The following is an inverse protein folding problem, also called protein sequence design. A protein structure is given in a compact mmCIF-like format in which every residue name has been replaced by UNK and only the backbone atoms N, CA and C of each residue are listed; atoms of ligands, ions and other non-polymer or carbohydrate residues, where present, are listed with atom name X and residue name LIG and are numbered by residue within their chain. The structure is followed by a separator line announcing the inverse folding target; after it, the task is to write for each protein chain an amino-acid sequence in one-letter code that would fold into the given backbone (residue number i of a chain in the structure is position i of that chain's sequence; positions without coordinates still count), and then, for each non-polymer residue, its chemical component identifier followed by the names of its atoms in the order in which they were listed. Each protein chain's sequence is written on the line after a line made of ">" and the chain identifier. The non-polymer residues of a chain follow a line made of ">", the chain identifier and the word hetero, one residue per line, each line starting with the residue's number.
data_IF_861108207370
#
_entry.id   IF_861108207370
#
_cell.length_a   1.000
_cell.length_b   1.000
_cell.length_c   1.000
_cell.angle_alpha   90.00
_cell.angle_beta   90.00
_cell.angle_gamma   90.00
#
_symmetry.space_group_name_H-M   'P 1'
#
loop_
_entity.id
_entity.type
_entity.pdbx_description
1 polymer ?
#
# COMPACT_ATOMS: atom_id res chain seq x y z
N UNK A 1 5.80 -5.73 -0.37
CA UNK A 1 4.34 -5.39 -0.44
C UNK A 1 3.55 -6.25 -1.14
N UNK A 2 3.56 -6.28 -2.61
CA UNK A 2 2.41 -6.79 -3.55
C UNK A 2 1.92 -8.45 -3.05
N UNK A 3 2.64 -9.18 -2.53
CA UNK A 3 2.62 -10.44 -1.82
C UNK A 3 2.11 -10.55 -0.69
N UNK A 4 2.28 -9.56 -0.05
CA UNK A 4 1.65 -9.20 1.56
C UNK A 4 0.14 -8.87 1.62
N UNK A 5 -0.39 -7.98 0.34
CA UNK A 5 -1.50 -7.52 -0.15
C UNK A 5 -2.09 -8.77 -0.38
N UNK A 6 -1.46 -9.56 -1.18
CA UNK A 6 -2.42 -10.60 -1.85
C UNK A 6 -2.75 -11.86 -0.95
N UNK A 7 -1.93 -12.20 0.45
CA UNK A 7 -1.79 -12.36 1.63
C UNK A 7 -3.04 -12.37 2.52
N UNK A 8 -3.46 -10.61 2.39
CA UNK A 8 -4.39 -9.92 3.04
C UNK A 8 -5.75 -10.19 2.31
N UNK A 9 -5.98 -10.10 1.06
CA UNK A 9 -7.13 -10.08 0.27
C UNK A 9 -7.52 -11.76 0.60
N UNK A 10 -6.70 -12.31 0.61
CA UNK A 10 -7.19 -13.91 0.58
C UNK A 10 -7.92 -14.55 2.34
N UNK A 11 -7.92 -13.69 2.78
CA UNK A 11 -8.24 -13.90 4.32
C UNK A 11 -9.12 -13.27 4.17
N UNK A 12 -9.10 -11.31 4.18
CA UNK A 12 -10.35 -10.84 4.45
C UNK A 12 -11.12 -10.68 3.61
N UNK A 13 -11.15 -11.05 2.15
CA UNK A 13 -12.21 -11.44 1.32
C UNK A 13 -12.41 -12.54 1.60
N UNK A 14 -11.85 -13.46 1.71
CA UNK A 14 -12.56 -14.96 2.15
C UNK A 14 -14.03 -15.05 3.09
N UNK A 15 -13.71 -14.45 3.83
CA UNK A 15 -14.29 -14.04 5.45
C UNK A 15 -15.80 -12.74 4.73
N UNK A 16 -15.50 -11.78 3.83
CA UNK A 16 -16.36 -11.27 2.99
C UNK A 16 -17.63 -12.37 2.50
N UNK A 17 -17.09 -12.86 1.45
CA UNK A 17 -17.29 -13.83 0.27
C UNK A 17 -18.14 -14.78 1.74
N UNK A 18 -18.15 -15.08 2.35
CA UNK A 18 -18.36 -16.38 3.53
C UNK A 18 -19.75 -15.63 4.13
N UNK A 19 -19.41 -14.11 4.29
CA UNK A 19 -21.05 -13.58 4.57
C UNK A 19 -21.44 -13.28 4.44
N UNK A 20 -21.36 -12.66 3.37
CA UNK A 20 -22.11 -12.15 1.88
C UNK A 20 -23.27 -12.95 0.73
N UNK A 21 -21.92 -14.20 0.72
CA UNK A 21 -22.72 -14.87 -0.08
C UNK A 21 -22.72 -16.13 0.19
N UNK A 22 -22.53 -16.50 1.38
CA UNK A 22 -23.03 -17.58 2.45
C UNK A 22 -23.49 -17.31 3.50
N UNK A 23 -24.48 -16.75 3.53
CA UNK A 23 -25.13 -16.12 4.82
C UNK A 23 -25.95 -17.65 5.96
N UNK A 24 -25.46 -17.74 6.91
CA UNK A 24 -25.43 -19.22 8.10
C UNK A 24 -25.41 -20.03 7.15
N UNK A 25 -24.23 -20.75 6.44
CA UNK A 25 -23.95 -21.76 6.01
C UNK A 25 -22.65 -21.94 7.25
N UNK A 26 -22.33 -23.30 7.67
CA UNK A 26 -21.89 -23.21 9.54
C UNK A 26 -20.35 -23.49 8.97
N UNK A 27 -20.01 -23.85 7.49
CA UNK A 27 -18.86 -24.78 7.07
C UNK A 27 -17.94 -23.47 6.55
N UNK A 28 -18.42 -22.15 6.12
CA UNK A 28 -17.69 -21.26 5.91
C UNK A 28 -16.92 -20.23 6.30
N UNK A 29 -17.31 -19.86 7.71
CA UNK A 29 -16.09 -19.18 8.58
C UNK A 29 -15.32 -19.86 9.17
N UNK A 30 -15.66 -21.35 9.81
CA UNK A 30 -14.66 -22.01 10.04
C UNK A 30 -12.95 -22.52 8.78
N UNK A 31 -13.45 -22.69 7.28
CA UNK A 31 -12.53 -22.30 6.00
C UNK A 31 -11.74 -21.40 6.37
N UNK A 32 -12.33 -20.00 6.48
CA UNK A 32 -11.97 -19.19 6.19
C UNK A 32 -11.16 -18.88 7.46
N UNK A 33 -11.21 -18.82 8.74
CA UNK A 33 -10.30 -19.10 9.73
C UNK A 33 -9.33 -19.75 9.54
N UNK A 34 -9.47 -21.19 8.71
CA UNK A 34 -8.02 -21.86 8.31
C UNK A 34 -7.30 -21.15 7.38
N UNK A 35 -8.09 -20.86 6.03
CA UNK A 35 -6.71 -20.23 4.93
C UNK A 35 -6.55 -18.56 5.71
N UNK A 36 -7.16 -18.05 6.79
CA UNK A 36 -6.68 -16.89 7.27
C UNK A 36 -5.00 -17.06 7.74
N UNK A 37 -5.30 -18.21 8.57
CA UNK A 37 -3.98 -18.65 10.09
C UNK A 37 -2.73 -19.33 8.66
N UNK A 38 -3.29 -20.10 8.03
CA UNK A 38 -2.05 -19.81 6.99
C UNK A 38 -1.95 -18.95 5.92
N UNK A 39 -1.89 -18.04 5.48
CA UNK A 39 -2.10 -17.03 4.91
C UNK A 39 -1.09 -15.69 5.61
N UNK A 40 -1.69 -15.56 6.98
CA UNK A 40 -1.39 -14.61 7.99
C UNK A 40 0.02 -15.17 8.78
N UNK A 41 -0.06 -16.55 9.40
CA UNK A 41 0.91 -16.72 9.96
C UNK A 41 2.38 -17.53 9.04
N UNK A 42 1.82 -17.89 7.99
CA UNK A 42 2.89 -18.97 7.08
C UNK A 42 3.34 -18.31 6.18
N UNK A 43 2.78 -17.22 5.28
CA UNK A 43 3.18 -16.63 4.22
C UNK A 43 3.90 -15.16 4.74
N UNK A 44 3.20 -14.89 5.43
CA UNK A 44 3.83 -13.24 5.88
C UNK A 44 5.01 -13.61 6.39
N UNK A 45 4.97 -14.17 7.34
CA UNK A 45 5.96 -14.25 8.24
C UNK A 45 7.42 -14.68 7.15
N UNK A 46 7.09 -15.12 6.43
CA UNK A 46 8.04 -16.04 5.40
C UNK A 46 8.50 -14.87 4.32
N UNK A 47 7.49 -13.97 4.29
CA UNK A 47 8.03 -13.18 3.11
C UNK A 47 8.93 -12.22 3.99
N UNK A 48 8.11 -11.54 4.50
CA UNK A 48 9.49 -10.66 6.17
C UNK A 48 10.56 -11.56 5.92
N UNK A 49 10.75 -12.60 6.33
CA UNK A 49 12.06 -12.86 6.49
C UNK A 49 12.77 -12.82 5.37
N UNK A 50 12.17 -13.15 3.92
CA UNK A 50 12.95 -13.10 2.82
C UNK A 50 13.07 -11.84 2.06
N UNK A 51 12.99 -11.10 2.78
CA UNK A 51 13.07 -8.92 2.54
C UNK A 51 13.58 -9.06 3.29
N UNK A 52 13.78 -9.28 5.04
CA UNK A 52 15.22 -9.18 5.74
C UNK A 52 16.61 -10.15 4.63
N UNK A 53 16.30 -10.90 4.01
CA UNK A 53 17.54 -12.08 4.00
C UNK A 53 18.08 -11.43 2.73
N UNK A 54 17.01 -10.42 1.52
CA UNK A 54 17.45 -10.06 0.54
C UNK A 54 18.23 -8.92 1.03
N UNK A 55 18.16 -8.43 1.76
CA UNK A 55 18.82 -6.74 2.07
C UNK A 55 20.54 -6.82 2.31
N UNK A 56 19.65 -7.98 3.36
CA UNK A 56 21.12 -8.40 4.69
C UNK A 56 22.35 -8.75 3.52
N UNK A 57 22.24 -10.08 2.49
CA UNK A 57 22.44 -10.83 1.91
C UNK A 57 23.12 -9.68 0.38
N UNK A 58 22.57 -8.65 0.29
CA UNK A 58 22.69 -7.72 -0.91
C UNK A 58 24.38 -6.65 -0.35
N UNK A 59 23.88 -6.24 0.87
CA UNK A 59 24.81 -5.53 1.76
C UNK A 59 26.09 -5.93 2.17
N UNK A 60 26.29 -7.47 2.63
CA UNK A 60 27.25 -7.84 2.87
C UNK A 60 28.21 -8.64 2.02
N UNK A 61 27.03 -8.85 0.22
CA UNK A 61 28.03 -9.24 -0.90
C UNK A 61 29.03 -7.93 -1.54
N UNK A 62 28.53 -6.68 -1.06
CA UNK A 62 29.06 -6.00 -0.97
C UNK A 62 29.84 -5.10 -0.40
N UNK A 63 30.07 -5.42 0.76
CA UNK A 63 30.82 -5.10 2.22
C UNK A 63 30.05 -3.54 2.55
N UNK A 64 29.33 -3.58 2.33
CA UNK A 64 28.65 -2.29 2.94
C UNK A 64 28.26 -2.37 4.63
N UNK A 65 28.67 -1.12 4.87
CA UNK A 65 28.47 -0.69 6.31
C UNK A 65 27.71 -0.15 6.65
N UNK A 66 26.76 -0.40 8.11
CA UNK A 66 25.69 1.00 8.07
C UNK A 66 26.24 2.78 8.10
N UNK A 67 27.79 3.04 7.67
CA UNK A 67 27.71 4.03 8.10
C UNK A 67 27.26 4.26 6.43
N UNK A 68 27.64 3.87 5.78
CA UNK A 68 27.70 3.53 4.08
C UNK A 68 25.74 3.93 3.65
N UNK A 69 25.31 3.10 4.63
CA UNK A 69 23.91 3.39 4.01
C UNK A 69 23.46 4.53 5.07
N UNK A 70 23.74 4.98 6.28
CA UNK A 70 23.56 6.12 6.58
C UNK A 70 24.02 7.07 6.52
N UNK A 71 25.17 7.78 5.31
CA UNK A 71 25.88 8.40 4.83
C UNK A 71 24.84 9.32 3.84
N UNK A 72 24.66 10.58 3.85
CA UNK A 72 23.92 11.44 2.98
C UNK A 72 24.96 11.73 1.31
N UNK A 73 25.98 11.36 1.19
CA UNK A 73 26.56 11.32 -0.08
C UNK A 73 26.07 9.50 -0.33
N UNK A 74 25.86 8.48 0.20
CA UNK A 74 25.51 7.29 0.06
C UNK A 74 23.86 7.21 0.17
N UNK A 75 23.21 6.20 1.00
CA UNK A 75 21.93 5.80 0.57
C UNK A 75 21.04 6.50 1.79
N UNK A 76 21.89 7.94 2.24
CA UNK A 76 20.49 9.26 3.29
C UNK A 76 19.92 8.43 4.00
N UNK A 77 20.50 7.43 4.80
CA UNK A 77 19.27 6.95 6.06
C UNK A 77 18.95 7.18 7.13
N UNK A 78 19.98 8.28 7.32
CA UNK A 78 20.76 9.36 8.47
C UNK A 78 19.00 9.94 8.89
N UNK A 79 18.79 10.41 7.55
CA UNK A 79 17.36 11.59 7.32
C UNK A 79 16.42 10.64 7.96
N UNK A 80 16.02 9.63 8.17
CA UNK A 80 14.77 8.73 8.40
C UNK A 80 15.39 7.98 10.26
N UNK A 81 16.19 8.60 10.60
CA UNK A 81 16.32 7.87 11.89
C UNK A 81 15.23 8.30 12.90
N UNK A 82 15.34 9.60 12.90
CA UNK A 82 13.89 10.35 14.44
C UNK A 82 12.87 9.42 13.80
N UNK A 83 11.93 9.21 12.57
CA UNK A 83 11.26 8.64 12.51
C UNK A 83 11.02 7.28 12.41
N UNK A 84 12.39 6.40 12.25
CA UNK A 84 12.19 5.22 13.00
C UNK A 84 12.27 5.48 14.24
N UNK A 85 13.04 5.80 14.95
CA UNK A 85 12.76 5.43 17.13
C UNK A 85 11.72 6.45 16.89
N UNK A 86 10.68 7.45 16.22
CA UNK A 86 9.13 7.84 16.87
C UNK A 86 8.44 6.74 16.61
N UNK A 87 8.30 6.25 15.46
CA UNK A 87 7.42 5.18 14.83
C UNK A 87 7.47 4.05 14.83
N UNK A 88 8.66 3.15 15.14
CA UNK A 88 9.03 1.74 14.94
C UNK A 88 9.97 1.68 16.45
N UNK A 89 9.94 2.53 16.57
CA UNK A 89 11.20 2.09 17.91
C UNK A 89 12.65 1.99 18.19
N UNK A 90 12.56 1.67 16.44
CA UNK A 90 13.98 1.33 16.07
C UNK A 90 14.99 2.68 15.71
N UNK A 91 16.18 2.17 16.64
CA UNK A 91 17.82 3.01 16.37
C UNK A 91 18.29 2.33 15.19
N UNK A 92 18.82 3.31 14.37
CA UNK A 92 19.46 2.95 12.76
C UNK A 92 21.20 2.71 13.38
N UNK A 93 21.62 1.54 13.93
CA UNK A 93 22.91 1.46 13.92
C UNK A 93 23.58 0.28 13.38
N UNK A 94 22.45 -0.48 12.72
CA UNK A 94 23.27 -1.73 12.09
C UNK A 94 22.45 -1.93 10.99
N UNK A 95 22.42 -2.44 9.91
CA UNK A 95 21.75 -3.33 8.23
C UNK A 95 20.67 -3.54 8.70
N UNK A 96 20.51 -4.42 10.12
CA UNK A 96 19.73 -5.01 10.78
C UNK A 96 18.52 -4.21 10.97
N UNK A 97 18.79 -3.26 11.58
CA UNK A 97 18.03 -2.20 12.31
C UNK A 97 16.81 -1.06 11.56
N UNK A 98 18.56 -0.74 10.15
CA UNK A 98 17.58 0.03 8.86
C UNK A 98 16.45 -1.29 8.11
N UNK A 99 16.90 -2.24 7.72
CA UNK A 99 16.12 -2.98 7.04
C UNK A 99 14.81 -3.35 8.24
N UNK A 100 14.95 -3.50 9.17
CA UNK A 100 13.85 -3.40 10.26
C UNK A 100 12.67 -2.38 9.81
N UNK A 101 13.16 -0.64 10.45
CA UNK A 101 12.43 -0.12 10.26
C UNK A 101 11.47 0.17 8.78
N UNK A 102 12.79 0.08 7.59
CA UNK A 102 11.77 0.09 6.41
C UNK A 102 10.87 -1.05 6.32
N UNK A 103 10.94 -2.24 7.02
CA UNK A 103 10.21 -3.66 7.05
C UNK A 103 8.68 -2.69 7.57
N UNK A 104 9.44 -2.50 8.64
CA UNK A 104 7.92 -2.41 9.69
C UNK A 104 6.71 -0.91 8.95
N UNK A 105 7.86 -0.35 8.81
CA UNK A 105 7.19 1.32 7.67
C UNK A 105 6.32 0.74 6.68
N UNK A 106 6.92 -0.52 5.70
CA UNK A 106 6.04 -1.20 4.48
C UNK A 106 4.78 -1.56 4.67
N UNK A 107 5.15 -2.15 6.06
CA UNK A 107 3.88 -3.06 6.58
C UNK A 107 2.86 -2.38 7.01
N UNK A 108 2.94 -0.86 7.73
CA UNK A 108 2.02 -0.23 8.10
C UNK A 108 1.87 0.57 6.83
N UNK A 109 2.30 0.92 5.70
CA UNK A 109 1.70 1.61 4.44
C UNK A 109 0.73 0.48 3.74
N UNK A 110 1.28 -0.39 3.60
CA UNK A 110 0.96 -1.88 3.04
C UNK A 110 -0.71 -2.30 3.76
N UNK A 111 -0.41 -2.19 4.79
CA UNK A 111 -2.07 -2.58 5.51
C UNK A 111 -2.63 -1.50 5.23
N UNK A 112 -2.54 0.15 5.28
CA UNK A 112 -3.34 1.33 5.20
C UNK A 112 -4.13 1.02 3.63
N UNK A 113 -3.14 0.85 2.96
CA UNK A 113 -3.06 0.73 1.35
C UNK A 113 -4.44 -0.18 1.35
N UNK A 114 -4.30 -1.52 2.10
CA UNK A 114 -5.19 -2.61 2.34
C UNK A 114 -6.89 -1.66 2.78
N UNK A 115 -6.50 -1.29 3.96
CA UNK A 115 -8.03 -0.63 4.87
C UNK A 115 -8.38 0.24 3.47
N UNK A 116 -7.60 1.00 2.80
CA UNK A 116 -8.70 1.93 1.98
C UNK A 116 -9.52 0.71 0.94
N UNK A 117 -9.35 0.01 0.66
CA UNK A 117 -9.71 -0.90 -0.89
C UNK A 117 -10.99 -1.74 0.06
N UNK A 118 -10.59 -2.06 1.37
CA UNK A 118 -11.27 -3.06 1.76
C UNK A 118 -11.78 -1.90 3.67
N UNK A 119 -12.06 -1.81 3.40
CA UNK A 119 -12.53 -0.90 5.07
C UNK A 119 -12.86 -1.95 6.23
N UNK A 120 -13.69 -2.97 5.99
CA UNK A 120 -13.81 -3.88 6.69
C UNK A 120 -13.06 -5.09 7.11
N UNK A 121 -11.59 -4.83 6.32
CA UNK A 121 -10.86 -5.71 6.56
C UNK A 121 -10.25 -6.04 8.15
N UNK A 122 -10.42 -5.03 9.21
CA UNK A 122 -9.92 -5.35 11.02
C UNK A 122 -10.88 -5.83 11.02
N UNK A 123 -12.42 -5.54 11.12
CA UNK A 123 -13.41 -6.68 11.61
C UNK A 123 -13.43 -8.04 10.65
N UNK A 124 -13.06 -8.11 9.66
CA UNK A 124 -13.07 -9.79 9.35
C UNK A 124 -12.27 -10.26 9.99
N UNK A 125 -11.02 -9.62 10.19
CA UNK A 125 -9.60 -10.24 10.73
C UNK A 125 -9.90 -10.38 12.37
N UNK A 126 -10.66 -9.85 13.04
CA UNK A 126 -10.73 -9.90 14.40
C UNK A 126 -12.13 -10.85 14.22
N UNK A 127 -12.85 -10.96 13.58
CA UNK A 127 -13.83 -12.02 13.49
C UNK A 127 -13.57 -13.40 13.38
N UNK A 128 -12.58 -14.01 12.33
CA UNK A 128 -11.79 -14.94 12.28
C UNK A 128 -10.73 -15.38 13.40
N UNK A 129 -10.31 -14.29 14.31
CA UNK A 129 -9.85 -14.37 15.63
C UNK A 129 -10.65 -14.95 16.59
N UNK A 130 -11.63 -14.38 16.78
CA UNK A 130 -12.65 -14.82 17.68
C UNK A 130 -13.03 -15.90 17.26
N UNK A 131 -12.81 -16.71 16.82
CA UNK A 131 -13.34 -18.39 15.67
C UNK A 131 -12.43 -18.94 16.27
N UNK A 132 -11.16 -18.98 16.35
CA UNK A 132 -10.01 -19.66 16.86
C UNK A 132 -8.83 -19.26 15.51
N UNK A 133 -8.82 -18.61 14.75
CA UNK A 133 -7.16 -18.16 14.01
C UNK A 133 -6.41 -17.97 14.59
N UNK A 134 -5.01 -17.92 14.60
CA UNK A 134 -3.82 -17.65 15.42
C UNK A 134 -2.91 -16.26 15.16
N UNK A 135 -3.12 -15.28 14.64
CA UNK A 135 -2.58 -14.33 14.41
C UNK A 135 -2.49 -13.06 14.67
N UNK A 136 -1.46 -12.13 14.97
CA UNK A 136 -1.86 -10.70 15.78
C UNK A 136 -2.43 -10.04 15.01
N UNK A 137 -2.99 -8.89 15.57
CA UNK A 137 -3.62 -7.98 14.67
C UNK A 137 -2.64 -7.49 14.35
N UNK A 138 -3.05 -6.69 12.53
CA UNK A 138 -1.81 -5.68 11.97
C UNK A 138 -2.05 -4.35 12.85
N UNK A 139 -0.99 -4.22 13.32
CA UNK A 139 -1.01 -2.95 13.65
C UNK A 139 -1.45 -1.57 13.38
N UNK A 140 -1.47 -1.37 11.70
CA UNK A 140 -1.57 -0.24 10.99
C UNK A 140 -3.03 -0.72 10.13
N UNK A 141 -3.22 -1.24 10.52
CA UNK A 141 -4.75 -1.99 10.06
C UNK A 141 -6.20 -1.62 11.12
N UNK A 142 -6.86 -0.47 10.52
CA UNK A 142 -8.22 -0.08 11.30
C UNK A 142 -9.02 -1.10 11.09
N UNK A 143 -9.32 -1.14 12.51
CA UNK A 143 -10.72 -1.77 12.43
C UNK A 143 -11.80 -0.70 12.80
N UNK A 144 -12.82 -0.33 11.56
CA UNK A 144 -13.89 0.31 11.63
C UNK A 144 -15.00 -0.39 11.64
N UNK A 145 -15.12 -1.56 12.52
CA UNK A 145 -16.39 -2.18 12.68
C UNK A 145 -17.15 -2.32 11.31
N UNK A 146 -18.52 -3.18 12.17
CA UNK A 146 -19.47 -3.95 10.79
C UNK A 146 -20.40 -4.54 10.76
N UNK A 147 -21.96 -4.74 10.58
CA UNK A 147 -23.00 -4.74 10.79
C UNK A 147 -23.34 -6.48 10.34
N UNK A 148 -22.42 -7.39 9.97
CA UNK A 148 -22.38 -8.64 9.58
C UNK A 148 -22.48 -8.63 7.74
N UNK A 149 -23.67 -9.85 6.91
CA UNK A 149 -23.56 -9.47 5.47
C UNK A 149 -24.71 -8.42 5.11
N UNK A 150 -24.94 -8.52 4.07
CA UNK A 150 -26.17 -7.56 3.05
C UNK A 150 -27.33 -8.29 3.64
N UNK A 151 -27.45 -9.22 3.88
CA UNK A 151 -28.92 -9.88 4.10
C UNK A 151 -29.37 -10.76 2.97
N UNK A 152 -29.34 -9.97 1.71
CA UNK A 152 -29.62 -11.22 0.50
C UNK A 152 -28.38 -11.63 -0.36
N UNK A 153 -28.44 -12.72 -0.83
CA UNK A 153 -27.01 -13.08 -1.77
C UNK A 153 -26.59 -12.52 -2.81
N UNK A 154 -27.86 -12.04 -3.08
CA UNK A 154 -27.80 -11.44 -4.58
C UNK A 154 -26.88 -9.67 -4.53
N UNK A 155 -27.45 -9.12 -3.69
CA UNK A 155 -26.62 -8.05 -2.97
C UNK A 155 -25.25 -8.28 -2.39
N UNK A 156 -25.06 -9.58 -1.98
CA UNK A 156 -23.43 -9.83 -1.14
C UNK A 156 -22.35 -10.35 -2.23
N UNK A 157 -23.18 -10.60 -3.50
CA UNK A 157 -22.22 -10.75 -5.21
C UNK A 157 -22.08 -9.72 -5.54
N UNK A 158 -22.93 -8.38 -5.70
CA UNK A 158 -22.48 -7.53 -6.01
C UNK A 158 -21.49 -6.70 -5.09
N UNK A 159 -21.66 -7.09 -4.45
CA UNK A 159 -20.63 -6.48 -3.37
C UNK A 159 -19.37 -6.54 -3.43
N UNK A 160 -19.25 -8.23 -3.36
CA UNK A 160 -18.00 -9.15 -3.62
C UNK A 160 -17.16 -8.59 -5.00
N UNK A 161 -17.99 -8.68 -6.09
CA UNK A 161 -17.53 -8.22 -7.49
C UNK A 161 -17.13 -6.53 -7.74
N UNK A 162 -17.72 -6.23 -6.83
CA UNK A 162 -17.29 -4.02 -6.53
C UNK A 162 -16.27 -4.40 -6.03
N UNK A 163 -15.75 -5.10 -4.97
CA UNK A 163 -14.81 -4.57 -4.22
C UNK A 163 -13.48 -5.56 -4.75
N UNK A 164 -13.92 -6.83 -5.11
CA UNK A 164 -12.49 -7.54 -6.02
C UNK A 164 -11.97 -6.55 -6.95
N UNK A 165 -12.80 -6.01 -7.90
CA UNK A 165 -12.50 -5.38 -8.72
C UNK A 165 -12.09 -3.81 -8.30
N UNK A 166 -12.25 -3.31 -7.36
CA UNK A 166 -11.34 -2.21 -6.73
C UNK A 166 -10.29 -2.53 -6.28
N UNK A 167 -9.85 -3.67 -5.97
CA UNK A 167 -8.92 -4.39 -4.97
C UNK A 167 -7.86 -4.45 -6.15
N UNK A 168 -8.54 -4.94 -7.22
CA UNK A 168 -7.21 -5.30 -8.55
C UNK A 168 -6.97 -3.85 -9.34
N UNK A 169 -8.03 -2.45 -9.24
CA UNK A 169 -7.53 -1.25 -9.72
C UNK A 169 -6.40 -0.44 -8.75
N UNK A 170 -6.66 -0.68 -7.80
CA UNK A 170 -5.98 -0.05 -6.64
C UNK A 170 -4.62 -1.11 -6.51
N UNK A 171 -4.52 -2.04 -6.70
CA UNK A 171 -2.80 -2.92 -7.17
C UNK A 171 -2.51 -3.09 -8.28
N UNK A 172 -3.05 -2.56 -9.07
CA UNK A 172 -2.09 -2.34 -10.49
C UNK A 172 -1.65 -0.92 -10.62
N UNK A 173 -2.94 -0.12 -10.01
CA UNK A 173 -2.12 1.59 -9.89
C UNK A 173 -0.84 1.36 -8.72
N UNK A 174 -0.97 1.33 -7.64
CA UNK A 174 0.33 0.73 -6.96
C UNK A 174 1.38 0.45 -7.14
N UNK A 175 1.74 -0.90 -8.04
CA UNK A 175 2.70 -1.42 -8.54
C UNK A 175 2.94 -0.56 -9.78
N UNK A 176 2.22 -0.24 -10.68
CA UNK A 176 2.45 0.88 -12.17
C UNK A 176 3.33 2.27 -11.22
N UNK A 177 2.90 2.60 -9.73
CA UNK A 177 3.40 3.80 -9.43
C UNK A 177 5.00 3.58 -9.17
N UNK A 178 4.92 2.67 -7.73
CA UNK A 178 6.61 2.06 -7.38
C UNK A 178 7.19 1.47 -7.93
N UNK A 179 6.59 1.04 -9.25
CA UNK A 179 8.18 0.61 -10.37
C UNK A 179 8.56 1.78 -11.27
N UNK A 180 7.34 2.66 -11.49
CA UNK A 180 7.84 3.53 -12.32
C UNK A 180 8.78 4.47 -11.53
N UNK A 181 8.20 4.77 -10.08
CA UNK A 181 9.49 5.97 -9.70
C UNK A 181 10.83 5.26 -9.05
N UNK A 182 10.81 3.99 -8.71
CA UNK A 182 11.69 3.11 -8.72
C UNK A 182 12.77 3.11 -9.54
N UNK A 183 12.48 2.86 -11.06
CA UNK A 183 13.13 2.80 -12.67
C UNK A 183 13.34 4.33 -12.57
N UNK A 184 13.06 5.34 -12.42
CA UNK A 184 12.81 6.92 -12.34
C UNK A 184 14.60 7.20 -11.49
N UNK A 185 13.88 6.94 -10.01
CA UNK A 185 15.35 7.21 -9.30
C UNK A 185 16.37 6.02 -9.62
N UNK A 186 16.47 4.93 -9.45
CA UNK A 186 17.45 4.19 -9.78
C UNK A 186 18.51 4.63 -10.73
N UNK A 187 17.81 5.10 -12.20
CA UNK A 187 18.68 5.71 -13.39
C UNK A 187 19.28 6.84 -12.83
N UNK A 188 18.29 8.00 -11.75
CA UNK A 188 19.24 9.13 -11.48
C UNK A 188 20.67 9.17 -10.45
N UNK A 189 20.38 8.09 -9.59
CA UNK A 189 20.66 7.32 -8.50
C UNK A 189 22.48 6.59 -9.02
N UNK A 190 22.25 5.64 -10.34
CA UNK A 190 23.28 5.04 -10.74
C UNK A 190 23.89 6.62 -11.49
N UNK A 191 23.78 7.24 -11.88
CA UNK A 191 24.06 8.37 -12.64
C UNK A 191 24.83 9.05 -11.57
N UNK A 192 24.40 9.62 -10.61
CA UNK A 192 25.11 10.34 -9.38
C UNK A 192 25.79 9.84 -8.79
N UNK A 193 26.06 8.72 -8.58
CA UNK A 193 27.44 7.83 -7.84
C UNK A 193 28.16 7.60 -9.01
N UNK A 194 27.84 7.00 -9.99
CA UNK A 194 29.11 6.30 -10.93
C UNK A 194 29.60 6.96 -12.24
N UNK A 195 28.73 8.25 -12.03
CA UNK A 195 29.27 9.23 -13.10
C UNK A 195 28.80 10.90 -12.52
N UNK A 196 29.34 10.72 -11.24
CA UNK A 196 29.37 12.39 -10.98
C UNK A 196 29.51 14.12 -11.99
N UNK A 197 28.50 14.24 -12.34
CA UNK A 197 28.61 15.63 -13.10
C UNK A 197 28.24 15.23 -14.60
N UNK A 198 28.08 13.81 -14.85
CA UNK A 198 28.04 13.45 -16.48
C UNK A 198 26.53 14.12 -16.97
N UNK A 199 26.70 15.19 -17.65
CA UNK A 199 25.61 15.83 -18.21
C UNK A 199 24.52 14.72 -19.26
N UNK A 200 25.86 13.67 -20.00
CA UNK A 200 24.87 13.16 -20.67
C UNK A 200 24.61 11.78 -19.82
N UNK A 201 24.85 11.16 -19.05
CA UNK A 201 24.26 10.69 -17.49
C UNK A 201 23.04 10.87 -17.44
N UNK A 202 23.01 12.43 -17.12
CA UNK A 202 21.41 13.02 -16.21
C UNK A 202 20.56 13.22 -17.23
N UNK A 203 20.66 13.28 -18.59
CA UNK A 203 19.58 13.79 -19.81
C UNK A 203 19.08 11.96 -20.02
N UNK A 204 20.17 10.95 -20.25
CA UNK A 204 19.51 9.38 -20.42
C UNK A 204 18.62 9.01 -19.25
N UNK A 205 18.64 9.37 -18.01
CA UNK A 205 18.35 9.30 -16.46
C UNK A 205 16.85 10.12 -16.64
N UNK A 206 16.76 11.47 -17.38
CA UNK A 206 15.58 12.20 -17.61
C UNK A 206 14.79 11.75 -18.63
N UNK A 207 15.30 11.22 -19.39
CA UNK A 207 14.26 10.25 -20.42
C UNK A 207 13.67 9.04 -19.68
N UNK A 208 13.99 8.51 -19.15
CA UNK A 208 13.62 7.04 -18.34
C UNK A 208 12.90 7.56 -17.46
N UNK A 209 13.09 8.75 -16.50
CA UNK A 209 11.85 9.55 -15.72
C UNK A 209 10.80 9.87 -16.64
N UNK A 210 10.92 10.72 -17.80
CA UNK A 210 9.74 10.98 -18.08
C UNK A 210 9.27 9.74 -18.68
N UNK A 211 9.42 8.74 -19.61
CA UNK A 211 8.62 7.64 -19.95
C UNK A 211 8.11 6.98 -18.65
N UNK A 212 8.59 6.82 -17.45
CA UNK A 212 7.77 5.96 -16.24
C UNK A 212 7.21 6.93 -15.49
N UNK A 213 7.41 8.23 -15.31
CA UNK A 213 6.10 9.16 -14.59
C UNK A 213 5.15 9.20 -15.72
N UNK A 214 4.99 8.99 -17.44
CA UNK A 214 3.66 9.06 -18.07
C UNK A 214 2.84 7.93 -18.04
N UNK A 215 4.10 6.66 -17.53
CA UNK A 215 2.92 5.40 -17.18
C UNK A 215 2.31 5.59 -16.13
N UNK A 216 2.65 6.19 -14.93
CA UNK A 216 2.11 6.16 -13.60
C UNK A 216 0.85 7.31 -14.16
N UNK A 217 1.30 8.50 -14.91
CA UNK A 217 0.04 9.24 -15.00
C UNK A 217 -1.25 8.17 -15.96
N UNK A 218 -0.35 7.68 -16.98
CA UNK A 218 -1.64 6.64 -17.88
C UNK A 218 -2.45 5.23 -16.65
N UNK A 219 -1.99 5.02 -15.88
CA UNK A 219 -2.32 4.38 -14.47
C UNK A 219 -3.29 4.97 -14.12
N UNK A 220 -3.02 6.12 -13.50
CA UNK A 220 -3.65 7.42 -12.59
C UNK A 220 -5.12 7.32 -13.68
N UNK A 221 -4.68 7.49 -14.99
CA UNK A 221 -6.11 8.46 -15.55
C UNK A 221 -6.98 7.17 -16.34
N UNK A 222 -6.59 5.90 -15.61
CA UNK A 222 -7.50 4.94 -16.22
C UNK A 222 -8.25 4.68 -14.43
N UNK A 223 -7.27 4.79 -14.24
CA UNK A 223 -8.01 4.41 -12.33
C UNK A 223 -9.70 4.43 -12.02
N UNK A 224 -10.81 5.44 -12.70
CA UNK A 224 -11.75 6.22 -12.22
C UNK A 224 -12.34 4.35 -12.97
N UNK A 225 -12.30 4.77 -14.34
CA UNK A 225 -13.07 3.91 -15.01
C UNK A 225 -12.44 2.25 -15.07
N UNK A 226 -11.66 1.81 -14.02
CA UNK A 226 -11.44 0.64 -13.21
C UNK A 226 -12.11 0.52 -12.32
N UNK A 227 -12.41 1.19 -11.12
CA UNK A 227 -12.97 1.33 -10.32
C UNK A 227 -14.71 1.30 -10.77
N UNK A 228 -14.94 2.24 -11.38
CA UNK A 228 -16.71 1.94 -11.81
C UNK A 228 -16.69 0.51 -12.52
N UNK A 229 -16.43 0.11 -13.27
CA UNK A 229 -16.30 -1.47 -14.01
C UNK A 229 -16.64 -2.68 -12.79
N UNK A 230 -17.62 -3.02 -12.98
CA UNK A 230 -19.04 -3.89 -11.55
C UNK A 230 -19.16 -2.93 -10.74
N UNK A 231 -19.02 -1.67 -10.16
CA UNK A 231 -19.60 -1.03 -8.98
C UNK A 231 -20.68 -0.47 -9.76
N UNK A 232 -20.45 0.81 -11.23
CA UNK A 232 -21.32 1.44 -11.40
C UNK A 232 -22.52 0.75 -12.38
N UNK A 233 -23.60 1.32 -11.73
CA UNK A 233 -25.24 0.82 -12.63
C UNK A 233 -25.42 -0.85 -11.70
N UNK A 234 -24.54 -1.32 -11.42
CA UNK A 234 -24.75 -2.74 -10.73
C UNK A 234 -24.81 -2.93 -9.39
N UNK A 235 -24.51 -1.76 -8.63
CA UNK A 235 -25.23 -1.69 -7.29
C UNK A 235 -25.24 -0.56 -6.60
N UNK A 236 -26.38 0.05 -5.65
CA UNK A 236 -26.34 1.30 -5.56
C UNK A 236 -25.44 1.85 -4.49
N UNK A 237 -24.51 3.00 -4.61
CA UNK A 237 -23.66 3.73 -3.77
C UNK A 237 -23.84 3.51 -2.44
N UNK A 238 -25.19 3.64 -1.91
CA UNK A 238 -25.37 3.99 -0.35
C UNK A 238 -25.29 2.40 -0.10
N UNK A 239 -25.56 1.22 -0.64
CA UNK A 239 -25.56 -0.28 -0.36
C UNK A 239 -24.07 -0.64 0.12
N UNK A 240 -22.89 0.17 -0.63
CA UNK A 240 -21.66 -0.17 -0.62
C UNK A 240 -21.36 1.05 0.58
N UNK A 241 -21.79 1.84 1.18
CA UNK A 241 -21.28 2.85 2.03
C UNK A 241 -21.71 1.94 3.36
N UNK A 242 -22.38 1.68 3.19
CA UNK A 242 -23.06 1.08 4.47
C UNK A 242 -22.93 -0.04 5.20
N UNK A 243 -22.45 -0.10 6.87
CA UNK A 243 -21.52 -0.96 7.23
C UNK A 243 -21.92 -2.67 6.96
N UNK A 244 -22.88 -2.82 6.57
CA UNK A 244 -23.31 -4.28 5.84
C UNK A 244 -22.75 -4.71 4.59
N UNK A 245 -22.34 -3.34 3.65
CA UNK A 245 -21.68 -3.76 2.56
C UNK A 245 -20.54 -3.73 2.58
N UNK A 246 -19.69 -2.66 2.14
CA UNK A 246 -18.34 -2.57 2.34
C UNK A 246 -17.73 -1.15 3.27
N UNK A 247 -19.21 -0.87 4.25
CA UNK A 247 -18.25 0.34 4.83
C UNK A 247 -17.49 1.43 4.44
N UNK A 248 -17.93 2.13 3.06
CA UNK A 248 -17.48 3.11 2.35
C UNK A 248 -17.39 4.36 3.84
N UNK A 249 -18.75 4.51 4.20
CA UNK A 249 -18.38 5.58 5.32
C UNK A 249 -16.99 5.89 6.16
N UNK A 250 -16.83 4.66 6.59
CA UNK A 250 -16.06 4.75 7.52
C UNK A 250 -14.25 5.29 7.38
N UNK A 251 -14.30 5.69 5.72
CA UNK A 251 -13.25 6.67 5.14
C UNK A 251 -13.45 7.93 5.15
N UNK A 252 -14.27 8.54 5.11
CA UNK A 252 -14.97 9.35 5.28
C UNK A 252 -14.22 11.00 5.45
N UNK A 253 -12.85 10.31 6.93
CA UNK A 253 -12.08 11.66 7.33
C UNK A 253 -11.03 11.33 6.88
N UNK A 254 -10.48 9.97 6.18
CA UNK A 254 -9.14 9.85 5.34
C UNK A 254 -9.35 10.52 3.63
N UNK A 255 -10.72 10.25 3.45
CA UNK A 255 -11.11 10.82 2.23
C UNK A 255 -10.50 12.54 2.30
N UNK A 256 -11.08 12.81 3.56
CA UNK A 256 -10.95 14.19 3.71
C UNK A 256 -9.43 15.10 3.52
N UNK A 257 -8.49 14.12 4.29
CA UNK A 257 -7.32 14.45 4.29
C UNK A 257 -6.79 14.42 3.31
N UNK A 258 -6.95 14.07 1.75
CA UNK A 258 -6.70 13.92 0.66
C UNK A 258 -7.77 14.86 -0.21
N UNK A 259 -8.14 15.49 -0.05
CA UNK A 259 -9.39 16.80 -0.44
C UNK A 259 -10.02 16.00 -0.79
N UNK A 260 -10.73 15.09 -0.84
CA UNK A 260 -12.31 15.03 -1.32
C UNK A 260 -13.04 15.03 0.21
N UNK A 261 -13.73 15.70 0.41
CA UNK A 261 -14.62 16.48 1.16
C UNK A 261 -15.81 15.54 1.44
N UNK A 262 -16.66 15.05 0.40
CA UNK A 262 -17.65 13.75 0.55
C UNK A 262 -17.59 12.68 -0.03
N UNK A 263 -18.19 12.05 0.59
CA UNK A 263 -18.19 10.64 -0.22
C UNK A 263 -19.37 10.10 -0.42
N UNK A 264 -20.14 11.00 -1.13
CA UNK A 264 -21.62 10.72 -1.74
C UNK A 264 -21.76 10.19 -3.06
N UNK A 265 -21.03 9.85 -3.79
CA UNK A 265 -20.60 8.89 -4.89
C UNK A 265 -19.91 8.30 -5.13
N UNK A 266 -19.82 7.12 -6.13
CA UNK A 266 -18.61 6.40 -6.57
C UNK A 266 -17.61 6.80 -7.02
N UNK A 267 -17.61 7.94 -7.76
CA UNK A 267 -16.70 8.79 -8.41
C UNK A 267 -15.93 9.27 -7.17
N UNK A 268 -16.41 9.69 -6.54
CA UNK A 268 -15.51 10.48 -5.27
C UNK A 268 -14.64 9.74 -4.28
N UNK A 269 -15.75 8.24 -3.87
CA UNK A 269 -14.43 7.16 -3.40
C UNK A 269 -13.39 7.17 -4.29
N UNK A 270 -13.74 7.30 -6.01
CA UNK A 270 -12.62 6.18 -6.23
C UNK A 270 -11.46 7.36 -6.69
N UNK A 271 -12.17 8.91 -6.66
CA UNK A 271 -10.64 10.01 -6.41
C UNK A 271 -9.78 9.38 -5.39
N UNK A 272 -10.79 9.71 -4.11
CA UNK A 272 -10.21 9.11 -2.72
C UNK A 272 -9.31 8.05 -2.78
N UNK A 273 -9.72 7.29 -3.47
CA UNK A 273 -8.81 5.62 -3.18
C UNK A 273 -7.52 5.90 -3.89
N UNK A 274 -7.82 6.81 -5.39
CA UNK A 274 -6.57 6.94 -6.06
C UNK A 274 -5.38 7.91 -5.24
N UNK A 275 -6.25 9.03 -4.67
CA UNK A 275 -5.18 10.13 -4.08
C UNK A 275 -4.61 9.20 -2.52
N UNK A 276 -5.56 8.41 -2.09
CA UNK A 276 -4.26 7.88 -0.83
C UNK A 276 -3.57 6.78 -1.12
N UNK A 277 -3.63 5.89 -2.42
CA UNK A 277 -2.63 5.35 -3.12
C UNK A 277 -1.55 5.98 -3.66
N UNK A 278 -1.63 7.05 -3.91
CA UNK A 278 -1.04 8.05 -4.24
C UNK A 278 0.49 8.29 -3.43
N UNK A 279 -0.50 9.33 -1.85
CA UNK A 279 0.20 9.22 -1.51
C UNK A 279 1.23 8.61 -0.41
N UNK A 280 0.22 7.08 -0.57
CA UNK A 280 0.88 5.91 0.62
C UNK A 280 2.44 5.26 -0.76
N UNK A 281 2.38 5.13 -1.67
CA UNK A 281 2.93 5.23 -2.95
C UNK A 281 4.53 5.88 -2.71
N UNK A 282 4.37 7.11 -2.45
CA UNK A 282 5.37 8.08 -2.73
C UNK A 282 5.81 8.13 -0.82
N UNK A 283 5.46 7.84 -0.18
CA UNK A 283 5.67 7.85 1.21
C UNK A 283 6.71 6.06 1.69
N UNK A 284 6.14 5.55 0.61
CA UNK A 284 6.78 4.27 0.50
C UNK A 284 8.25 4.19 -0.15
N UNK A 285 8.23 5.14 -1.53
CA UNK A 285 9.58 5.42 -1.92
C UNK A 285 10.27 6.41 -0.79
N UNK A 286 9.69 7.13 -0.48
CA UNK A 286 10.43 7.95 0.58
C UNK A 286 11.37 7.45 1.43
N UNK A 287 10.91 5.81 2.20
CA UNK A 287 11.62 5.23 2.97
C UNK A 287 12.43 3.99 2.03
N UNK A 288 12.09 3.70 0.67
CA UNK A 288 12.88 3.04 0.50
C UNK A 288 14.31 3.38 -0.33
N UNK A 289 14.41 5.16 -0.94
CA UNK A 289 15.10 5.63 -0.99
C UNK A 289 14.95 7.60 -0.86
N UNK A 290 16.04 7.24 0.78
CA UNK A 290 15.78 8.28 1.52
C UNK A 290 16.13 9.84 0.51
N UNK A 291 17.00 9.60 -0.27
CA UNK A 291 17.38 10.82 -1.51
C UNK A 291 16.96 10.91 -2.11
N UNK A 292 15.35 10.64 -2.62
CA UNK A 292 14.49 10.61 -3.99
C UNK A 292 14.37 11.87 -4.26
N UNK A 293 14.09 13.01 -3.44
CA UNK A 293 13.22 14.41 -3.51
C UNK A 293 14.72 14.92 -3.96
N UNK A 294 15.92 14.54 -3.59
CA UNK A 294 17.19 15.17 -4.12
C UNK A 294 17.31 14.68 -5.40
N UNK A 295 17.27 13.41 -5.88
CA UNK A 295 17.90 13.23 -7.31
C UNK A 295 16.04 13.27 -8.19
N UNK A 296 15.40 13.40 -7.83
CA UNK A 296 14.11 13.59 -8.93
C UNK A 296 14.56 15.68 -8.94
N UNK A 297 14.62 16.59 -7.97
CA UNK A 297 15.12 17.69 -8.19
C UNK A 297 16.67 17.84 -9.30
N UNK A 298 17.22 16.80 -9.99
CA UNK A 298 17.95 16.61 -10.80
C UNK A 298 17.48 17.20 -11.78
N UNK A 299 15.83 16.49 -12.24
CA UNK A 299 15.26 16.07 -13.22
C UNK A 299 14.98 18.37 -13.85
N UNK A 300 14.64 18.37 -15.17
CA UNK A 300 14.02 19.67 -15.82
C UNK A 300 12.86 19.78 -16.74
N UNK A 301 11.70 20.18 -16.27
CA UNK A 301 12.00 20.64 -15.22
C UNK A 301 11.85 19.82 -13.68
N UNK A 302 12.06 20.32 -12.31
CA UNK A 302 12.59 19.49 -11.63
C UNK A 302 10.99 18.64 -11.00
N UNK A 303 10.98 18.07 -10.45
CA UNK A 303 9.94 16.87 -10.20
C UNK A 303 9.73 16.64 -8.82
N UNK A 304 8.40 16.94 -8.10
CA UNK A 304 8.35 16.39 -6.82
C UNK A 304 7.77 15.09 -6.31
N UNK A 305 8.40 14.60 -5.51
CA UNK A 305 7.97 13.12 -5.42
C UNK A 305 6.82 13.14 -4.37
N UNK A 306 6.25 14.20 -3.98
CA UNK A 306 4.84 14.37 -2.80
C UNK A 306 3.74 15.31 -3.66
N UNK A 307 2.50 14.35 -4.31
CA UNK A 307 1.67 15.10 -4.93
C UNK A 307 0.91 15.96 -4.18
N UNK A 308 1.01 17.20 -4.65
CA UNK A 308 -0.20 18.87 -4.03
C UNK A 308 -1.37 18.35 -2.77
N UNK A 309 -1.95 17.02 -3.70
CA UNK A 309 -3.33 17.00 -2.50
C UNK A 309 -3.14 15.72 -1.42
N UNK A 310 -1.38 15.21 -1.25
CA UNK A 310 -1.15 14.38 -0.24
C UNK A 310 -1.00 15.45 0.98
N UNK A 311 -1.50 15.11 2.17
CA UNK A 311 -1.52 15.90 3.47
C UNK A 311 0.42 16.03 4.11
N UNK A 312 0.83 16.86 4.52
CA UNK A 312 2.56 17.12 5.08
C UNK A 312 2.71 15.84 5.78
N UNK A 313 3.41 15.14 6.13
CA UNK A 313 4.01 14.25 6.71
C UNK A 313 3.56 14.50 8.75
N UNK A 314 3.49 13.62 9.19
CA UNK A 314 3.11 13.42 10.28
C UNK A 314 4.20 13.83 10.98
N UNK A 315 4.76 14.50 12.00
CA UNK A 315 6.14 14.39 12.36
C UNK A 315 6.26 13.62 13.61
#
# INVERSE_FOLDING_TARGET
>A
MAKRLKSFDKCANGVLRCMQEKPGNPTCLPKATIVCSDEMIGKIASLEAAFRSAIAGTCEAAALTAADLLDADGLGFEALAPECVANFGSTLIDVDAITECVLDQHECETERLFAAQEPRAGEMLDLVRSLGARFDLPACLSDHGAAGGAGDVRTGKLIDKCEAQVKTAASKFIVAKLGGLEHCVDALFTCRVTQPGDVSCIAKAQSTCTKELAKIDTAGGKFPAAVDNRCAGAIDFATLRAATGTNLDALATQCASVGVPTLDALGSYATCLFRQHSCRGEELMRFEAPRVEELLGLLSPPVALRSDFCPAPTP
#
